data_IF_015797386462
#
_entry.id   IF_015797386462
#
_cell.length_a   1.000
_cell.length_b   1.000
_cell.length_c   1.000
_cell.angle_alpha   90.00
_cell.angle_beta   90.00
_cell.angle_gamma   90.00
#
_symmetry.space_group_name_H-M   'P 1'
#
loop_
_entity.id
_entity.type
_entity.pdbx_description
1 polymer ?
#
# COMPACT_ATOMS: atom_id res chain seq x y z
N UNK A 1 -0.23 -10.01 -17.89
CA UNK A 1 -0.21 -10.88 -16.42
C UNK A 1 0.13 -9.36 -15.84
N UNK A 2 -0.85 -9.32 -14.87
CA UNK A 2 -0.75 -8.23 -13.59
C UNK A 2 0.66 -8.38 -12.94
N UNK A 3 0.95 -9.32 -12.83
CA UNK A 3 2.40 -9.69 -12.48
C UNK A 3 3.87 -8.86 -13.28
N UNK A 4 3.36 -8.63 -14.77
CA UNK A 4 4.35 -7.99 -15.26
C UNK A 4 4.44 -6.24 -15.46
N UNK A 5 3.10 -5.73 -15.09
CA UNK A 5 2.97 -4.11 -14.66
C UNK A 5 3.72 -4.12 -13.18
N UNK A 6 3.21 -4.92 -12.04
CA UNK A 6 3.72 -4.64 -10.88
C UNK A 6 5.05 -4.94 -10.76
N UNK A 7 5.31 -5.87 -11.22
CA UNK A 7 7.09 -5.73 -11.21
C UNK A 7 7.97 -4.56 -11.49
N UNK A 8 7.32 -4.27 -12.76
CA UNK A 8 7.90 -2.65 -13.39
C UNK A 8 7.98 -1.49 -12.52
N UNK A 9 7.11 -1.41 -11.31
CA UNK A 9 7.47 -0.19 -10.25
C UNK A 9 7.61 -0.81 -9.27
N UNK A 10 8.29 -1.87 -8.93
CA UNK A 10 8.62 -2.73 -7.79
C UNK A 10 9.84 -1.69 -7.34
N UNK A 11 10.38 -1.64 -5.99
CA UNK A 11 11.69 -0.90 -5.62
C UNK A 11 12.19 -2.54 -6.05
N UNK A 12 13.56 -2.35 -6.29
CA UNK A 12 14.70 -3.18 -6.67
C UNK A 12 15.07 -4.07 -4.96
N UNK A 13 14.74 -5.17 -5.10
CA UNK A 13 14.88 -6.30 -3.95
C UNK A 13 15.79 -6.36 -3.41
N UNK A 14 17.05 -6.41 -3.68
CA UNK A 14 18.41 -6.00 -2.85
C UNK A 14 18.32 -4.87 -2.17
N UNK A 15 18.09 -3.69 -2.33
CA UNK A 15 17.96 -2.86 -1.65
C UNK A 15 17.17 -2.54 -0.25
N UNK A 16 16.63 -3.58 -0.28
CA UNK A 16 15.64 -3.37 0.96
C UNK A 16 16.05 -4.90 1.81
N UNK A 17 17.02 -5.84 1.18
CA UNK A 17 17.41 -6.84 1.50
C UNK A 17 18.52 -6.37 2.58
N UNK A 18 19.67 -5.80 1.82
CA UNK A 18 20.66 -4.63 2.57
C UNK A 18 20.47 -4.21 3.27
N UNK A 19 18.90 -3.47 4.16
CA UNK A 19 18.80 -2.66 5.00
C UNK A 19 19.30 -3.05 6.60
N UNK A 20 20.13 -2.30 7.07
CA UNK A 20 20.87 -2.99 8.63
C UNK A 20 19.16 -3.87 9.59
N UNK A 21 18.25 -2.55 9.46
CA UNK A 21 16.93 -3.08 10.87
C UNK A 21 16.46 -4.19 9.97
N UNK A 22 16.96 -4.64 8.28
CA UNK A 22 15.67 -5.88 8.19
C UNK A 22 16.49 -7.00 8.69
N UNK A 23 17.75 -7.15 8.67
CA UNK A 23 18.48 -7.81 8.69
C UNK A 23 18.22 -9.05 10.32
N UNK A 24 17.44 -8.48 11.36
CA UNK A 24 16.96 -8.24 12.16
C UNK A 24 15.93 -9.68 12.24
N UNK A 25 15.13 -9.52 10.76
CA UNK A 25 14.36 -10.74 10.74
C UNK A 25 14.84 -11.90 10.22
N UNK A 26 15.78 -12.05 9.99
CA UNK A 26 16.91 -13.11 9.49
C UNK A 26 15.84 -14.64 8.96
N UNK A 27 15.68 -15.39 9.52
CA UNK A 27 14.80 -16.31 8.73
C UNK A 27 13.64 -16.16 8.27
N UNK A 28 13.01 -15.49 8.76
CA UNK A 28 11.40 -14.99 8.34
C UNK A 28 11.66 -14.51 7.02
N UNK A 29 12.84 -13.97 6.60
CA UNK A 29 12.91 -13.12 5.50
C UNK A 29 12.80 -14.51 4.31
N UNK A 30 13.01 -15.51 4.61
CA UNK A 30 13.25 -16.30 3.72
C UNK A 30 11.80 -17.52 3.08
N UNK A 31 10.77 -16.62 3.49
CA UNK A 31 9.69 -17.31 2.84
C UNK A 31 9.06 -16.24 1.89
N UNK A 32 8.89 -17.44 0.80
CA UNK A 32 8.73 -16.96 -0.84
C UNK A 32 7.87 -15.85 -0.75
N UNK A 33 6.47 -15.74 -0.31
CA UNK A 33 5.36 -15.17 -0.41
C UNK A 33 5.87 -13.87 0.01
N UNK A 34 6.51 -12.99 0.77
CA UNK A 34 7.20 -12.40 0.65
C UNK A 34 7.99 -11.32 -0.19
N UNK A 35 8.74 -12.02 -1.15
CA UNK A 35 9.06 -11.51 -2.46
C UNK A 35 7.97 -12.28 -3.49
N UNK A 36 7.57 -12.68 -3.96
CA UNK A 36 6.95 -13.15 -5.16
C UNK A 36 5.39 -12.62 -5.13
N UNK A 37 5.20 -11.99 -6.49
CA UNK A 37 3.92 -11.34 -6.60
C UNK A 37 2.65 -12.39 -6.87
N UNK A 38 1.93 -12.82 -6.06
CA UNK A 38 0.82 -13.56 -5.90
C UNK A 38 -0.50 -12.97 -5.68
N UNK A 39 -1.29 -13.79 -5.95
CA UNK A 39 -2.95 -12.66 -5.75
C UNK A 39 -3.26 -12.85 -4.65
N UNK A 40 -3.20 -13.30 -3.55
CA UNK A 40 -3.02 -13.70 -1.85
C UNK A 40 -2.50 -12.87 -1.47
N UNK A 41 -1.04 -12.88 -1.29
CA UNK A 41 0.05 -11.82 -0.94
C UNK A 41 -0.24 -10.29 -1.06
N UNK A 42 -0.22 -10.16 -2.68
CA UNK A 42 -0.23 -8.89 -3.27
C UNK A 42 -1.16 -7.78 -2.35
N UNK A 43 -2.31 -8.41 -2.37
CA UNK A 43 -3.27 -7.16 -2.13
C UNK A 43 -3.54 -7.32 0.01
N UNK A 44 -2.75 -8.43 0.57
CA UNK A 44 -2.38 -7.89 1.89
C UNK A 44 -1.39 -7.12 1.96
N UNK A 45 -0.32 -7.12 1.16
CA UNK A 45 0.56 -5.95 0.81
C UNK A 45 0.38 -4.84 0.52
N UNK A 46 -1.13 -4.51 0.28
CA UNK A 46 -1.61 -3.20 0.00
C UNK A 46 -2.15 -2.45 1.64
N UNK A 47 -2.90 -3.70 1.97
CA UNK A 47 -3.45 -3.21 3.28
C UNK A 47 -2.86 -2.84 4.30
N UNK A 48 -1.62 -3.84 4.56
CA UNK A 48 -0.75 -3.13 5.42
C UNK A 48 0.19 -1.85 5.57
N UNK A 49 0.79 -1.58 3.93
CA UNK A 49 1.62 -0.62 3.34
C UNK A 49 0.60 0.91 3.71
N UNK A 50 -0.81 0.88 3.28
CA UNK A 50 -1.79 1.55 3.46
C UNK A 50 -1.82 2.06 4.82
N UNK A 51 -2.08 1.02 5.39
CA UNK A 51 -2.29 1.22 6.66
C UNK A 51 -1.15 1.89 7.34
N UNK A 52 0.13 1.34 7.45
CA UNK A 52 1.00 1.91 7.94
C UNK A 52 1.97 3.18 7.96
N UNK A 53 1.19 3.70 6.27
CA UNK A 53 1.69 5.10 5.76
C UNK A 53 1.01 6.38 6.84
N UNK A 54 -0.47 5.82 7.22
CA UNK A 54 -0.72 6.69 7.90
C UNK A 54 -0.61 6.73 9.62
N UNK A 55 0.38 5.68 9.61
CA UNK A 55 0.40 5.70 11.37
C UNK A 55 2.19 6.77 11.29
N UNK A 56 1.28 8.09 12.22
CA UNK A 56 2.55 9.17 12.31
C UNK A 56 3.46 8.94 12.86
N UNK A 57 4.30 7.67 12.59
CA UNK A 57 5.44 7.44 13.21
C UNK A 57 6.96 7.51 12.28
N UNK A 58 7.97 7.99 12.86
CA UNK A 58 8.87 8.16 11.79
C UNK A 58 9.64 6.88 11.68
N UNK A 59 9.39 5.74 12.04
CA UNK A 59 9.78 4.35 11.89
C UNK A 59 8.92 3.60 11.05
N UNK A 60 7.95 4.30 10.60
CA UNK A 60 6.44 3.34 9.59
C UNK A 60 6.98 2.21 8.83
N UNK A 61 8.31 2.78 8.09
CA UNK A 61 8.60 1.53 7.37
C UNK A 61 8.72 0.41 8.17
N UNK A 62 9.33 0.33 9.59
CA UNK A 62 10.05 -1.03 10.24
C UNK A 62 8.50 -1.54 11.00
N UNK A 63 7.64 -0.65 10.82
CA UNK A 63 6.13 -1.34 11.12
C UNK A 63 5.50 -1.69 9.64
N UNK A 64 5.41 -1.58 8.63
CA UNK A 64 5.51 -1.87 7.78
C UNK A 64 5.89 -3.25 7.16
N UNK A 65 7.06 -3.61 7.21
CA UNK A 65 8.24 -4.75 7.40
C UNK A 65 7.68 -5.81 8.30
N UNK A 66 7.52 -5.24 9.57
CA UNK A 66 6.96 -6.12 10.80
C UNK A 66 5.85 -6.67 10.63
N UNK A 67 4.86 -5.92 10.13
CA UNK A 67 3.33 -6.31 10.06
C UNK A 67 3.29 -7.45 8.68
N UNK A 68 4.41 -6.90 7.43
CA UNK A 68 4.24 -7.56 6.04
C UNK A 68 4.90 -8.90 6.72
N UNK A 69 5.69 -9.53 7.03
CA UNK A 69 5.98 -10.45 7.40
C UNK A 69 5.35 -11.52 8.78
N UNK A 70 4.48 -10.83 9.68
CA UNK A 70 3.73 -11.24 10.47
C UNK A 70 2.70 -11.68 9.77
N UNK A 71 2.22 -10.82 8.81
CA UNK A 71 0.82 -11.11 7.87
C UNK A 71 1.42 -12.33 6.69
N UNK A 72 2.85 -12.62 6.23
CA UNK A 72 3.30 -13.31 5.33
C UNK A 72 2.68 -12.83 3.89
N UNK A 73 2.98 -11.63 3.59
CA UNK A 73 2.30 -10.68 3.07
C UNK A 73 3.60 -9.58 2.15
N UNK A 74 3.91 -9.40 1.08
CA UNK A 74 4.80 -8.98 -0.15
C UNK A 74 5.28 -8.16 0.24
N UNK A 75 6.61 -8.07 1.31
CA UNK A 75 7.09 -6.88 1.58
C UNK A 75 7.77 -5.92 1.09
N UNK A 76 8.40 -6.15 -0.32
CA UNK A 76 8.46 -4.57 -0.98
C UNK A 76 7.59 -4.06 -1.18
N UNK A 77 6.59 -4.53 -1.54
CA UNK A 77 5.33 -3.74 -1.81
C UNK A 77 4.80 -3.36 -0.44
N UNK A 78 4.56 -3.46 0.27
CA UNK A 78 4.47 -2.73 1.88
C UNK A 78 5.29 -1.62 2.23
N UNK A 79 6.27 -2.32 2.20
CA UNK A 79 7.34 -0.75 2.61
C UNK A 79 7.28 0.32 1.46
N UNK A 80 7.18 -0.24 0.34
CA UNK A 80 7.15 0.79 -0.83
C UNK A 80 5.84 1.81 -0.48
N UNK A 81 4.45 1.00 -0.64
CA UNK A 81 3.36 1.98 -0.10
C UNK A 81 3.58 2.99 1.16
N UNK A 82 3.93 2.73 1.95
CA UNK A 82 4.85 3.74 3.48
C UNK A 82 5.36 4.89 2.68
N UNK A 83 5.60 4.93 1.45
CA UNK A 83 6.69 6.44 0.87
C UNK A 83 5.20 7.24 0.00
N UNK A 84 3.83 6.89 -0.11
CA UNK A 84 2.90 7.43 -0.47
C UNK A 84 2.82 9.03 0.81
N UNK A 85 3.54 8.70 1.95
CA UNK A 85 3.17 10.02 3.35
C UNK A 85 4.78 10.10 3.39
N UNK A 86 5.30 10.80 2.08
CA UNK A 86 7.16 11.46 2.26
C UNK A 86 6.47 12.75 2.56
N UNK A 87 7.97 13.88 2.69
CA UNK A 87 8.26 14.71 3.99
C UNK A 87 7.04 15.83 2.72
N UNK A 88 6.53 15.82 1.51
CA UNK A 88 5.86 16.62 0.87
C UNK A 88 4.28 16.79 0.77
N UNK A 89 4.18 15.18 1.13
CA UNK A 89 2.73 15.04 0.99
C UNK A 89 2.32 14.29 2.49
N UNK A 90 2.91 14.53 2.85
CA UNK A 90 2.44 14.29 4.61
C UNK A 90 1.57 15.40 5.22
N UNK A 91 2.13 16.63 5.29
CA UNK A 91 1.36 18.01 5.40
C UNK A 91 -0.11 17.81 5.39
N UNK A 92 -0.14 17.71 3.69
CA UNK A 92 -1.51 17.80 3.45
C UNK A 92 -2.34 16.33 4.01
N UNK A 93 -1.85 15.43 3.88
CA UNK A 93 -2.75 14.20 4.21
C UNK A 93 -2.91 14.02 5.74
N UNK A 94 -2.09 14.54 6.58
CA UNK A 94 -1.98 14.34 7.65
C UNK A 94 -3.01 15.65 8.38
N UNK A 95 -3.47 16.72 7.62
CA UNK A 95 -3.93 18.06 7.76
C UNK A 95 -5.73 17.47 7.71
N UNK A 96 -5.83 16.75 6.45
CA UNK A 96 -6.98 15.90 5.91
C UNK A 96 -7.73 15.25 7.32
N UNK A 97 -6.37 14.37 7.47
CA UNK A 97 -6.84 13.35 8.70
C UNK A 97 -7.23 13.85 10.21
N UNK A 98 -6.76 15.22 10.56
CA UNK A 98 -7.20 16.11 11.52
C UNK A 98 -8.31 16.71 11.45
N UNK A 99 -8.60 17.41 10.19
CA UNK A 99 -9.93 17.71 10.08
C UNK A 99 -11.16 16.14 9.93
N UNK A 100 -10.98 15.68 9.65
CA UNK A 100 -12.07 14.76 9.77
C UNK A 100 -12.09 13.89 10.88
N UNK A 101 -11.39 13.71 12.13
CA UNK A 101 -11.73 13.60 12.97
C UNK A 101 -11.73 14.76 13.88
N UNK A 102 -11.63 15.40 13.98
CA UNK A 102 -12.31 16.64 14.61
C UNK A 102 -13.67 17.03 14.13
N UNK A 103 -14.26 16.91 13.03
CA UNK A 103 -15.40 16.77 12.41
C UNK A 103 -16.17 15.37 13.51
N UNK A 104 -15.75 14.55 13.05
CA UNK A 104 -16.19 12.67 13.80
C UNK A 104 -16.13 13.43 15.60
N UNK A 105 -15.55 14.37 16.38
CA UNK A 105 -15.43 14.23 17.41
C UNK A 105 -16.14 15.96 17.90
N UNK A 106 -16.54 16.35 16.70
CA UNK A 106 -17.29 17.72 17.07
C UNK A 106 -16.47 18.78 18.11
N UNK A 107 -15.04 18.64 17.64
CA UNK A 107 -14.59 19.68 17.63
C UNK A 107 -13.94 20.87 17.17
N UNK A 108 -13.94 21.79 17.52
CA UNK A 108 -13.54 22.91 16.85
C UNK A 108 -12.02 22.73 16.30
N UNK A 109 -12.61 23.04 14.53
CA UNK A 109 -11.19 22.68 13.44
C UNK A 109 -10.69 24.22 14.13
N UNK A 110 -9.05 24.10 15.04
CA UNK A 110 -8.35 25.48 14.90
C UNK A 110 -7.60 25.25 13.52
N UNK A 111 -7.06 26.52 13.03
CA UNK A 111 -6.07 26.90 11.38
C UNK A 111 -4.85 26.50 12.21
N UNK A 112 -4.67 25.27 12.15
CA UNK A 112 -2.81 24.71 12.11
C UNK A 112 -2.31 25.00 11.05
N UNK A 113 -1.42 25.36 11.06
CA UNK A 113 -0.58 25.93 10.01
C UNK A 113 0.40 24.83 10.63
N UNK A 114 0.31 23.94 9.58
CA UNK A 114 1.49 22.58 9.54
C UNK A 114 3.00 22.64 8.93
N UNK A 115 3.87 23.32 10.36
CA UNK A 115 4.99 23.37 10.09
C UNK A 115 5.96 22.50 11.13
N UNK A 116 7.20 21.75 9.93
CA UNK A 116 8.21 21.23 10.17
C UNK A 116 9.01 21.49 11.09
N UNK A 117 8.49 22.24 12.35
CA UNK A 117 9.37 22.40 13.36
C UNK A 117 8.90 21.90 14.72
N UNK A 118 10.34 21.00 15.68
CA UNK A 118 9.77 20.46 16.54
C UNK A 118 9.22 21.35 17.72
N UNK A 119 9.07 22.64 17.55
CA UNK A 119 8.48 23.24 18.57
C UNK A 119 6.65 23.36 18.51
N UNK A 120 6.18 23.02 16.91
CA UNK A 120 5.29 23.02 16.59
C UNK A 120 4.80 21.81 16.88
N UNK A 121 5.59 20.31 16.35
CA UNK A 121 5.24 19.57 17.14
C UNK A 121 4.88 18.91 18.53
N UNK A 122 5.63 20.02 19.79
CA UNK A 122 5.35 19.40 20.73
C UNK A 122 4.06 20.34 21.31
N UNK A 123 3.68 21.69 20.92
CA UNK A 123 3.06 22.76 21.59
C UNK A 123 1.42 22.46 20.86
N UNK A 124 1.93 22.02 19.40
CA UNK A 124 0.00 22.01 18.91
C UNK A 124 -0.07 20.54 18.51
N UNK A 125 0.96 19.41 18.30
CA UNK A 125 -0.20 17.74 18.57
C UNK A 125 -0.11 17.81 19.77
N UNK A 126 0.40 18.14 21.40
CA UNK A 126 0.09 17.55 22.44
C UNK A 126 -1.80 18.47 22.16
N UNK A 127 -2.32 19.19 21.45
CA UNK A 127 -3.83 19.43 21.47
C UNK A 127 -4.35 19.12 20.56
N UNK A 128 -4.12 18.54 19.53
CA UNK A 128 -4.53 18.23 18.58
C UNK A 128 -4.73 16.97 18.55
N UNK A 129 -3.76 15.90 18.94
CA UNK A 129 -3.43 14.45 19.14
C UNK A 129 -4.77 13.52 18.87
N UNK A 130 -5.64 14.00 19.90
CA UNK A 130 -6.76 13.13 19.52
C UNK A 130 -7.44 12.54 18.12
N UNK A 131 -8.14 13.68 17.56
CA UNK A 131 -8.86 13.82 16.36
C UNK A 131 -7.68 14.05 15.13
N UNK A 132 -6.19 14.03 15.69
CA UNK A 132 -5.44 13.51 14.73
C UNK A 132 -5.31 12.03 14.53
N UNK A 133 -5.37 11.44 15.55
CA UNK A 133 -5.06 9.96 15.23
C UNK A 133 -6.16 8.91 14.97
N UNK A 134 -7.60 9.72 15.57
CA UNK A 134 -8.56 9.48 14.90
C UNK A 134 -8.95 9.32 13.71
N UNK A 135 -8.44 10.61 13.45
CA UNK A 135 -7.81 10.45 11.58
C UNK A 135 -6.99 9.77 10.78
N UNK A 136 -6.22 9.47 11.61
CA UNK A 136 -5.04 8.34 11.03
C UNK A 136 -5.36 7.30 10.74
N UNK A 137 -6.28 6.88 11.95
CA UNK A 137 -6.86 5.53 12.22
C UNK A 137 -7.98 5.32 11.46
N UNK A 138 -9.29 6.56 10.84
CA UNK A 138 -10.05 6.14 10.08
C UNK A 138 -9.39 6.49 8.53
N UNK A 139 -8.68 7.02 8.07
CA UNK A 139 -7.99 6.87 6.56
C UNK A 139 -7.36 5.95 6.57
N UNK A 140 -6.11 5.25 7.51
CA UNK A 140 -5.49 4.46 7.42
C UNK A 140 -6.88 2.81 7.14
N UNK A 141 -7.44 2.83 8.31
CA UNK A 141 -8.23 1.34 7.46
C UNK A 141 -9.20 1.66 6.09
N UNK A 142 -9.74 2.88 5.91
CA UNK A 142 -10.30 3.38 4.73
C UNK A 142 -9.43 2.74 3.51
N UNK A 143 -8.07 3.71 3.56
CA UNK A 143 -7.37 2.73 2.24
C UNK A 143 -6.28 1.40 2.60
N UNK A 144 -6.60 0.87 3.38
CA UNK A 144 -6.30 -0.45 3.21
C UNK A 144 -7.71 -1.24 2.94
N UNK A 145 -8.19 -1.50 3.57
CA UNK A 145 -9.47 -1.76 2.94
C UNK A 145 -9.96 -1.66 1.23
N UNK A 146 -9.95 -0.40 0.99
CA UNK A 146 -9.67 0.24 -0.57
C UNK A 146 -8.47 -0.57 -1.37
N UNK A 147 -7.39 -0.50 -0.77
CA UNK A 147 -6.37 -1.07 -1.54
C UNK A 147 -6.44 -2.27 -1.85
N UNK A 148 -6.62 -3.00 -0.91
CA UNK A 148 -6.99 -4.29 -0.87
C UNK A 148 -7.97 -4.72 -1.98
N UNK A 149 -9.21 -4.18 -1.57
CA UNK A 149 -10.46 -4.54 -3.02
C UNK A 149 -9.73 -3.78 -4.20
N UNK A 150 -9.29 -2.99 -4.13
CA UNK A 150 -8.52 -2.25 -5.71
C UNK A 150 -7.98 -3.62 -6.51
N UNK A 151 -6.79 -4.07 -5.47
CA UNK A 151 -5.94 -4.82 -5.56
C UNK A 151 -6.65 -6.22 -6.45
N UNK A 152 -7.32 -6.38 -5.65
CA UNK A 152 -8.47 -8.17 -5.85
C UNK A 152 -9.39 -7.98 -7.17
N UNK A 153 -9.88 -6.35 -7.49
CA UNK A 153 -10.64 -6.45 -8.18
C UNK A 153 -10.08 -6.52 -9.77
N UNK A 154 -8.57 -5.65 -9.50
CA UNK A 154 -7.89 -5.45 -10.78
C UNK A 154 -7.12 -7.08 -11.35
N UNK A 155 -6.85 -7.80 -10.23
CA UNK A 155 -6.60 -9.29 -10.72
C UNK A 155 -7.65 -9.82 -11.02
N UNK A 156 -9.09 -9.88 -11.02
CA UNK A 156 -10.08 -10.30 -11.10
C UNK A 156 -10.19 -10.09 -12.97
N UNK A 157 -10.32 -8.76 -12.77
CA UNK A 157 -10.42 -8.13 -13.92
C UNK A 157 -8.92 -7.92 -15.06
N UNK A 158 -8.15 -8.08 -14.71
CA UNK A 158 -7.13 -8.49 -15.72
C UNK A 158 -6.94 -9.97 -16.18
N UNK A 159 -7.29 -11.13 -15.20
CA UNK A 159 -7.72 -12.75 -15.66
C UNK A 159 -8.63 -12.78 -16.47
N UNK A 160 -10.17 -12.10 -16.09
CA UNK A 160 -11.00 -12.58 -16.87
C UNK A 160 -10.60 -11.70 -18.35
N UNK A 161 -10.28 -10.63 -18.50
CA UNK A 161 -9.94 -9.85 -19.95
C UNK A 161 -8.61 -10.64 -20.89
N UNK A 162 -7.87 -11.47 -19.74
CA UNK A 162 -6.45 -12.52 -20.55
C UNK A 162 -7.62 -14.21 -20.82
N UNK A 163 -8.64 -14.33 -20.23
CA UNK A 163 -9.71 -15.32 -20.69
C UNK A 163 -10.52 -14.98 -22.73
N UNK A 164 -10.83 -13.62 -21.87
CA UNK A 164 -11.50 -13.53 -23.16
C UNK A 164 -10.46 -13.63 -24.29
N UNK A 165 -9.70 -12.69 -24.15
CA UNK A 165 -8.67 -12.87 -25.47
C UNK A 165 -7.64 -13.81 -25.91
N UNK A 166 -7.93 -14.87 -24.84
CA UNK A 166 -7.54 -16.02 -25.27
C UNK A 166 -8.58 -16.94 -26.30
N UNK A 167 -9.35 -16.50 -25.75
CA UNK A 167 -11.29 -17.53 -26.39
C UNK A 167 -11.12 -16.94 -28.03
N UNK A 168 -10.75 -15.51 -27.77
CA UNK A 168 -11.09 -14.67 -29.57
C UNK A 168 -9.92 -15.64 -30.17
N UNK A 169 -8.47 -15.11 -29.78
CA UNK A 169 -7.71 -15.96 -30.53
C UNK A 169 -7.46 -17.53 -30.71
N UNK A 170 -8.04 -17.99 -30.30
CA UNK A 170 -8.56 -19.24 -30.75
C UNK A 170 -9.46 -19.15 -31.94
N UNK A 171 -10.68 -19.07 -31.67
CA UNK A 171 -11.54 -18.83 -32.25
C UNK A 171 -10.83 -18.08 -34.25
N UNK A 172 -9.95 -17.42 -33.92
CA UNK A 172 -9.44 -16.75 -34.89
C UNK A 172 -8.66 -17.61 -35.70
N UNK A 173 -7.81 -18.72 -34.97
CA UNK A 173 -6.63 -19.59 -35.46
C UNK A 173 -7.84 -20.93 -36.10
N UNK A 174 -8.72 -21.17 -35.53
CA UNK A 174 -9.63 -22.13 -36.22
C UNK A 174 -10.32 -21.75 -37.53
N UNK A 175 -10.97 -20.14 -37.55
CA UNK A 175 -11.02 -19.88 -38.40
C UNK A 175 -9.81 -19.28 -40.00
N UNK A 176 -9.00 -19.58 -39.74
CA UNK A 176 -7.75 -19.33 -40.89
C UNK A 176 -7.41 -20.32 -40.95
N UNK A 177 -7.40 -21.51 -40.11
CA UNK A 177 -6.71 -23.09 -40.55
C UNK A 177 -8.12 -23.51 -41.46
N UNK A 178 -9.45 -22.96 -41.43
CA UNK A 178 -10.53 -23.70 -42.14
C UNK A 178 -10.65 -22.60 -43.51
N UNK A 179 -10.10 -21.44 -43.44
CA UNK A 179 -10.00 -20.67 -44.73
C UNK A 179 -8.80 -21.51 -45.38
N UNK A 180 -8.13 -21.56 -44.91
CA UNK A 180 -6.26 -22.38 -45.90
C UNK A 180 -6.01 -23.48 -46.37
N UNK A 181 -7.24 -24.69 -45.82
CA UNK A 181 -7.56 -26.04 -45.97
C UNK A 181 -8.28 -26.16 -47.19
N UNK A 182 -9.22 -24.85 -47.63
CA UNK A 182 -10.06 -24.83 -48.64
C UNK A 182 -9.38 -24.26 -49.98
#
# INVERSE_FOLDING_TARGET
MPKRLLKRYLPDHDRIREHRHLKCFGSLLHDPNLWHLNRRSVPGAFSVGLFMAFVPVPFQMFLAAAGAICLRVNLPISVALVWITNPLTMGPIFYLAYKAGALILNQPTRDVSFALTIDWLTTQLGQIWQPFLLGCLLFGTLAALLGNLLIRGFWRFTVRKHWHLRRERRRQREAAREESGS
#
